data_IF_232535368827
#
_entry.id   IF_232535368827
#
_cell.length_a   1.000
_cell.length_b   1.000
_cell.length_c   1.000
_cell.angle_alpha   90.00
_cell.angle_beta   90.00
_cell.angle_gamma   90.00
#
_symmetry.space_group_name_H-M   'P 1'
#
loop_
_entity.id
_entity.type
_entity.pdbx_description
1 polymer ?
#
# COMPACT_ATOMS: atom_id res chain seq x y z
N UNK A 1 -11.29 -2.59 10.45
CA UNK A 1 -11.94 -2.50 9.19
C UNK A 1 -12.18 -4.32 8.79
N UNK A 2 -10.96 -5.11 8.02
CA UNK A 2 -11.56 -6.43 7.53
C UNK A 2 -11.90 -7.60 8.29
N UNK A 3 -11.49 -7.24 10.25
CA UNK A 3 -11.89 -8.28 10.82
C UNK A 3 -13.39 -8.32 10.87
N UNK A 4 -14.20 -6.35 10.67
CA UNK A 4 -15.02 -6.17 11.08
C UNK A 4 -16.51 -6.24 10.15
N UNK A 5 -15.48 -6.24 8.85
CA UNK A 5 -16.65 -6.73 7.37
C UNK A 5 -16.34 -7.91 7.66
N UNK A 6 -15.49 -8.60 7.69
CA UNK A 6 -14.79 -9.89 7.20
C UNK A 6 -14.57 -10.36 5.67
N UNK A 7 -14.15 -9.05 5.79
CA UNK A 7 -13.29 -8.72 3.94
C UNK A 7 -11.77 -8.86 4.21
N UNK A 8 -11.52 -9.57 2.77
CA UNK A 8 -10.29 -9.22 2.37
C UNK A 8 -9.52 -8.31 2.61
N UNK A 9 -8.24 -7.33 3.68
CA UNK A 9 -7.58 -6.20 2.78
C UNK A 9 -6.77 -6.10 2.73
N UNK A 10 -5.83 -4.61 2.15
CA UNK A 10 -4.02 -4.55 2.25
C UNK A 10 -4.02 -3.43 2.94
N UNK A 11 -3.80 -3.00 3.51
CA UNK A 11 -2.73 -2.10 3.66
C UNK A 11 -1.66 -1.41 2.30
N UNK A 12 -1.63 0.05 2.07
CA UNK A 12 -1.24 0.77 1.32
C UNK A 12 -0.84 2.11 2.01
N UNK A 13 0.53 2.37 1.92
CA UNK A 13 1.39 3.79 2.30
C UNK A 13 2.17 4.51 2.05
N UNK A 14 2.25 5.08 1.97
CA UNK A 14 3.18 6.54 1.53
C UNK A 14 4.56 6.86 1.87
N UNK A 15 4.19 6.44 3.46
CA UNK A 15 5.77 6.13 4.27
C UNK A 15 5.96 4.99 5.32
N UNK A 16 6.95 4.75 5.32
CA UNK A 16 7.24 3.30 6.13
C UNK A 16 6.38 3.86 7.68
N UNK A 17 5.76 3.27 8.49
CA UNK A 17 5.37 2.90 10.10
C UNK A 17 6.49 2.41 10.43
N UNK A 18 6.90 1.32 10.44
CA UNK A 18 7.69 0.73 11.52
C UNK A 18 8.40 -0.71 10.55
N UNK A 19 9.59 -1.25 11.21
CA UNK A 19 10.24 -2.35 10.27
C UNK A 19 11.32 -1.12 9.55
N UNK A 20 12.10 -2.28 9.48
CA UNK A 20 14.00 -2.23 8.74
C UNK A 20 13.28 -2.80 7.24
N UNK A 21 13.93 -1.96 6.44
CA UNK A 21 13.62 -2.36 5.25
C UNK A 21 15.28 -3.27 4.68
N UNK A 22 14.91 -4.36 3.94
CA UNK A 22 15.89 -5.39 3.34
C UNK A 22 15.66 -5.50 1.71
N UNK A 23 16.50 -4.82 1.15
CA UNK A 23 16.83 -5.03 -0.28
C UNK A 23 17.15 -6.16 -0.97
N UNK A 24 15.74 -6.85 -1.78
CA UNK A 24 15.76 -7.65 -2.60
C UNK A 24 16.06 -7.87 -3.73
N UNK A 25 15.13 -6.32 -4.52
CA UNK A 25 15.18 -5.68 -5.42
C UNK A 25 15.19 -4.64 -6.17
N UNK A 26 15.64 -4.16 -7.15
CA UNK A 26 15.29 -2.39 -7.15
C UNK A 26 13.64 -1.85 -7.48
N UNK A 27 13.04 -2.91 -7.29
CA UNK A 27 11.23 -2.93 -7.60
C UNK A 27 10.82 -2.77 -6.38
N UNK A 28 10.84 -4.30 -5.36
CA UNK A 28 10.15 -4.58 -4.42
C UNK A 28 11.69 -4.98 -3.01
N UNK A 29 10.94 -4.93 -2.01
CA UNK A 29 12.29 -4.92 -0.52
C UNK A 29 11.58 -5.26 0.35
N UNK A 30 11.78 -6.55 1.08
CA UNK A 30 11.22 -7.14 2.55
C UNK A 30 11.05 -5.97 3.77
N UNK A 31 10.22 -5.85 4.09
CA UNK A 31 10.03 -4.97 5.92
C UNK A 31 9.57 -5.88 6.66
N UNK A 32 11.10 -6.04 7.55
CA UNK A 32 10.71 -7.04 8.20
C UNK A 32 10.84 -6.12 9.89
N UNK A 33 10.26 -6.46 10.88
CA UNK A 33 10.17 -5.81 11.74
C UNK A 33 10.28 -7.36 13.23
N UNK A 34 11.18 -7.07 13.97
CA UNK A 34 11.21 -8.51 14.97
C UNK A 34 11.56 -9.52 14.74
N UNK A 35 11.87 -9.70 13.74
CA UNK A 35 12.72 -10.71 12.92
C UNK A 35 11.60 -11.61 11.99
N UNK A 36 10.45 -10.64 12.04
CA UNK A 36 9.47 -11.22 10.81
C UNK A 36 9.17 -10.26 9.86
N UNK A 37 8.77 -11.30 8.48
CA UNK A 37 8.40 -10.14 7.09
C UNK A 37 6.66 -9.52 7.66
N UNK A 38 7.37 -8.16 8.03
CA UNK A 38 5.96 -7.42 8.13
C UNK A 38 4.60 -7.25 7.01
N UNK A 39 5.76 -6.67 5.80
CA UNK A 39 5.64 -5.64 5.00
C UNK A 39 6.45 -6.45 3.63
N UNK A 40 6.04 -5.17 2.55
CA UNK A 40 6.67 -4.92 1.30
C UNK A 40 7.24 -3.67 0.92
N UNK A 41 7.76 -3.37 0.50
CA UNK A 41 7.97 -1.79 -0.70
C UNK A 41 8.00 -2.39 -1.83
N UNK A 42 7.30 -1.63 -2.57
CA UNK A 42 6.35 -1.60 -4.49
C UNK A 42 6.90 -0.43 -4.68
N UNK A 43 7.93 -0.62 -5.87
CA UNK A 43 7.83 0.74 -6.94
C UNK A 43 7.37 0.25 -8.07
N UNK A 44 6.83 1.48 -9.02
CA UNK A 44 6.30 0.68 -10.10
C UNK A 44 7.62 1.00 -11.78
N UNK A 45 8.36 1.92 -11.29
CA UNK A 45 9.87 1.74 -12.03
C UNK A 45 10.94 1.72 -10.59
N UNK A 46 12.09 1.48 -11.43
CA UNK A 46 13.47 2.30 -10.92
C UNK A 46 13.43 3.29 -9.91
N UNK A 47 13.75 4.08 -9.09
CA UNK A 47 13.69 4.93 -8.22
C UNK A 47 12.54 5.81 -8.57
N UNK A 48 11.53 5.12 -8.41
CA UNK A 48 10.36 5.98 -7.93
C UNK A 48 9.49 5.93 -6.62
N UNK A 49 8.74 6.76 -6.25
CA UNK A 49 8.59 7.07 -4.76
C UNK A 49 7.78 5.45 -3.98
N UNK A 50 8.43 4.85 -3.52
CA UNK A 50 8.36 3.78 -2.78
C UNK A 50 6.44 3.57 -2.03
N UNK A 51 5.72 2.67 -2.14
CA UNK A 51 4.51 2.08 -1.33
C UNK A 51 5.14 0.99 -0.51
N UNK A 52 4.06 0.89 0.43
CA UNK A 52 4.39 0.53 1.27
C UNK A 52 3.34 -0.46 1.28
N UNK A 53 3.48 -1.80 1.67
CA UNK A 53 2.68 -2.77 1.23
C UNK A 53 2.69 -3.82 2.74
N UNK A 54 1.35 -3.65 3.37
CA UNK A 54 1.61 -4.49 4.54
C UNK A 54 -0.11 -5.63 4.41
N UNK A 55 0.21 -6.79 4.93
CA UNK A 55 -1.21 -7.73 5.26
C UNK A 55 -2.29 -7.26 5.82
N UNK A 56 -3.38 -7.04 5.23
CA UNK A 56 -4.74 -6.64 6.43
C UNK A 56 -4.95 -8.08 6.73
N UNK A 57 -6.27 -8.14 6.49
CA UNK A 57 -7.30 -9.39 6.97
C UNK A 57 -7.10 -9.99 6.06
N UNK A 58 -7.91 -11.93 5.98
CA UNK A 58 -8.16 -12.41 4.96
C UNK A 58 -7.16 -12.64 3.49
N UNK A 59 -5.96 -12.44 3.78
CA UNK A 59 -5.23 -12.26 3.01
C UNK A 59 -3.89 -12.34 3.28
N UNK A 60 -2.86 -12.78 2.05
CA UNK A 60 -1.66 -13.05 2.18
C UNK A 60 -0.32 -11.67 1.52
N UNK A 61 1.00 -12.04 1.85
CA UNK A 61 1.61 -10.80 1.48
C UNK A 61 2.01 -11.10 -0.03
N UNK A 62 2.29 -12.12 -0.84
CA UNK A 62 2.20 -12.11 -2.03
C UNK A 62 0.77 -11.34 -3.04
N UNK A 63 -0.08 -12.33 -2.61
CA UNK A 63 -1.36 -12.08 -3.12
C UNK A 63 -1.79 -10.29 -3.06
N UNK A 64 -1.45 -9.83 -1.25
CA UNK A 64 -1.69 -8.30 -1.65
C UNK A 64 -0.59 -7.30 -2.68
N UNK A 65 0.33 -7.48 -2.81
CA UNK A 65 1.11 -7.31 -4.06
C UNK A 65 1.02 -7.99 -5.37
N UNK A 66 0.31 -8.83 -5.48
CA UNK A 66 -0.16 -9.02 -7.10
C UNK A 66 -1.31 -8.02 -7.38
N UNK A 67 -2.23 -7.74 -6.19
CA UNK A 67 -3.60 -6.64 -6.40
C UNK A 67 -3.09 -5.71 -6.42
N UNK A 68 -2.14 -4.97 -5.63
CA UNK A 68 -1.66 -3.71 -5.54
C UNK A 68 -0.69 -3.08 -7.05
N UNK A 69 -0.26 -4.37 -7.34
CA UNK A 69 0.97 -3.95 -8.40
C UNK A 69 -0.20 -3.69 -9.84
N UNK A 70 -1.44 -4.70 -9.98
CA UNK A 70 -2.35 -4.75 -11.08
C UNK A 70 -3.19 -3.21 -10.75
N UNK A 71 -3.65 -2.76 -10.11
CA UNK A 71 -4.46 -1.29 -9.64
C UNK A 71 -3.70 -0.09 -9.96
N UNK A 72 -1.86 -0.14 -9.86
CA UNK A 72 -1.13 0.87 -10.29
C UNK A 72 -1.28 1.32 -11.66
N UNK A 73 -2.37 2.28 -11.99
CA UNK A 73 -2.43 3.16 -13.27
C UNK A 73 -1.84 4.30 -13.45
N UNK A 74 -0.80 4.74 -14.52
CA UNK A 74 -0.89 6.24 -14.61
C UNK A 74 -0.03 6.95 -13.63
N UNK A 75 -0.70 6.92 -12.72
CA UNK A 75 0.02 7.23 -10.98
C UNK A 75 0.47 6.18 -9.93
N UNK A 76 1.02 6.90 -9.04
CA UNK A 76 1.70 6.06 -7.80
C UNK A 76 0.53 5.41 -7.37
N UNK A 77 -0.15 6.26 -6.92
CA UNK A 77 -1.02 5.21 -5.91
C UNK A 77 -2.22 4.06 -6.62
N UNK A 78 -2.53 2.91 -6.24
CA UNK A 78 -3.56 2.29 -6.86
C UNK A 78 -4.85 2.80 -7.15
N UNK A 79 -5.85 3.00 -8.43
CA UNK A 79 -6.48 3.18 -8.80
C UNK A 79 -7.67 3.60 -7.45
N UNK A 80 -8.09 2.52 -6.86
CA UNK A 80 -8.82 2.87 -5.73
C UNK A 80 -8.55 3.96 -4.97
N UNK A 81 -7.47 3.99 -4.18
CA UNK A 81 -6.79 4.56 -3.25
C UNK A 81 -6.76 6.06 -3.73
N UNK A 82 -6.42 6.15 -5.49
CA UNK A 82 -6.61 7.84 -5.91
C UNK A 82 -7.97 8.17 -5.88
N UNK A 83 -9.13 7.77 -6.22
CA UNK A 83 -9.99 7.67 -6.60
C UNK A 83 -10.65 8.38 -4.82
N UNK A 84 -10.46 7.65 -3.67
CA UNK A 84 -10.99 8.03 -2.82
C UNK A 84 -10.41 8.85 -2.02
N UNK A 85 -8.81 9.09 -2.45
CA UNK A 85 -7.93 10.67 -2.32
C UNK A 85 -8.53 11.57 -2.84
N UNK A 86 -9.38 11.62 -4.08
CA UNK A 86 -9.49 12.96 -4.91
C UNK A 86 -11.06 13.55 -4.52
N UNK A 87 -11.85 12.24 -4.14
CA UNK A 87 -13.03 12.51 -3.16
C UNK A 87 -12.81 13.09 -2.00
N UNK A 88 -12.71 12.73 -1.16
CA UNK A 88 -12.12 13.09 0.00
C UNK A 88 -11.50 14.39 0.08
N UNK A 89 -10.37 14.84 -0.92
CA UNK A 89 -9.98 16.45 -0.82
C UNK A 89 -11.27 17.35 -1.11
N UNK A 90 -12.18 16.72 -2.23
CA UNK A 90 -13.06 17.57 -2.99
C UNK A 90 -14.21 17.75 -1.69
N UNK A 91 -14.55 16.82 -0.62
CA UNK A 91 -15.43 16.87 0.24
C UNK A 91 -14.85 18.07 1.04
N UNK A 92 -13.72 17.63 1.46
CA UNK A 92 -13.22 18.71 2.66
C UNK A 92 -13.50 19.85 2.19
N UNK A 93 -12.92 20.44 1.02
CA UNK A 93 -12.83 21.66 0.40
C UNK A 93 -14.74 22.05 0.38
N UNK A 94 -15.54 21.58 -0.11
CA UNK A 94 -16.48 21.68 0.51
C UNK A 94 -17.56 21.84 2.37
N UNK A 95 -16.57 21.31 2.99
CA UNK A 95 -17.03 21.99 4.28
C UNK A 95 -16.16 22.98 4.93
N UNK A 96 -15.17 23.40 4.67
CA UNK A 96 -14.52 24.61 4.49
C UNK A 96 -14.54 25.91 3.95
N UNK A 97 -16.02 25.81 3.21
CA UNK A 97 -16.56 27.12 2.60
C UNK A 97 -17.50 27.40 2.89
#
# INVERSE_FOLDING_TARGET
MGVLTAMPTVGVAKSLLCGKVVENSSLQSSIIDSGEVVGSILRYAPHSAPLYISVGHGTRLRSSLEVVSKLITGHRLPEPLWMAKALAEKTLFKERA
#
